data_IF_508700724562
#
_entry.id   IF_508700724562
#
_cell.length_a   1.000
_cell.length_b   1.000
_cell.length_c   1.000
_cell.angle_alpha   90.00
_cell.angle_beta   90.00
_cell.angle_gamma   90.00
#
_symmetry.space_group_name_H-M   'P 1'
#
loop_
_entity.id
_entity.type
_entity.pdbx_description
1 polymer ?
#
# COMPACT_ATOMS: atom_id res chain seq x y z
N UNK A 1 28.09 15.44 16.42
CA UNK A 1 27.29 16.11 15.86
C UNK A 1 27.19 14.08 14.98
N UNK A 2 28.38 13.67 14.41
CA UNK A 2 28.66 12.41 13.23
C UNK A 2 27.81 10.80 14.24
N UNK A 3 28.20 11.08 15.67
CA UNK A 3 27.87 9.90 16.51
C UNK A 3 26.70 9.66 16.69
N UNK A 4 25.62 10.23 16.61
CA UNK A 4 23.99 9.94 16.96
C UNK A 4 23.27 9.52 15.90
N UNK A 5 23.79 10.47 14.60
CA UNK A 5 23.16 9.52 13.10
C UNK A 5 22.96 8.38 13.49
N UNK A 6 24.79 7.79 13.16
CA UNK A 6 25.22 6.77 13.18
C UNK A 6 24.66 5.41 14.07
N UNK A 7 24.02 5.97 14.98
CA UNK A 7 23.19 4.81 16.32
C UNK A 7 22.05 5.03 15.52
N UNK A 8 20.94 5.74 14.88
CA UNK A 8 19.81 5.67 14.83
C UNK A 8 20.10 4.61 13.42
N UNK A 9 21.05 4.98 12.44
CA UNK A 9 20.75 4.12 11.14
C UNK A 9 21.00 3.00 11.30
N UNK A 10 21.95 2.28 12.40
CA UNK A 10 22.10 0.69 12.78
C UNK A 10 20.54 0.23 13.07
N UNK A 11 19.70 1.01 14.09
CA UNK A 11 18.57 0.67 14.96
C UNK A 11 17.90 0.36 13.78
N UNK A 12 17.72 1.10 12.96
CA UNK A 12 16.71 1.19 11.58
C UNK A 12 16.97 -0.33 10.78
N UNK A 13 18.43 -0.44 10.47
CA UNK A 13 18.62 -1.37 9.57
C UNK A 13 18.27 -2.84 10.58
N UNK A 14 18.79 -2.83 11.48
CA UNK A 14 18.30 -3.84 12.68
C UNK A 14 16.94 -4.02 12.65
N UNK A 15 16.26 -3.00 13.02
CA UNK A 15 14.50 -3.51 12.88
C UNK A 15 13.84 -4.17 11.65
N UNK A 16 14.49 -3.41 10.33
CA UNK A 16 14.10 -3.58 9.33
C UNK A 16 14.56 -5.51 9.02
N UNK A 17 16.01 -5.55 9.43
CA UNK A 17 16.31 -7.11 9.03
C UNK A 17 15.63 -7.64 9.89
N UNK A 18 15.18 -7.58 11.07
CA UNK A 18 14.14 -8.37 11.70
C UNK A 18 12.61 -8.46 11.57
N UNK A 19 12.31 -8.25 10.98
CA UNK A 19 10.84 -7.25 9.97
C UNK A 19 11.21 -8.44 8.61
N UNK A 20 12.04 -8.36 8.06
CA UNK A 20 12.50 -9.23 7.07
C UNK A 20 12.95 -10.50 7.39
N UNK A 21 13.19 -11.32 8.55
CA UNK A 21 13.12 -11.90 8.86
C UNK A 21 11.97 -12.79 9.35
N UNK A 22 11.00 -12.01 10.26
CA UNK A 22 9.77 -12.39 10.17
C UNK A 22 9.28 -12.53 9.59
N UNK A 23 9.02 -11.97 7.78
CA UNK A 23 8.21 -11.89 6.52
C UNK A 23 8.65 -13.30 6.25
N UNK A 24 10.08 -13.54 6.48
CA UNK A 24 10.65 -15.28 5.53
C UNK A 24 10.34 -16.46 6.80
N UNK A 25 9.47 -16.23 8.25
CA UNK A 25 8.75 -16.96 8.44
C UNK A 25 7.51 -17.22 8.45
N UNK A 26 6.40 -16.13 7.73
CA UNK A 26 5.39 -16.08 7.16
C UNK A 26 5.27 -17.12 6.00
N UNK A 27 4.57 -18.53 6.17
CA UNK A 27 4.55 -18.89 4.81
C UNK A 27 3.86 -18.38 3.71
N UNK A 28 4.21 -18.74 2.81
CA UNK A 28 3.61 -17.93 1.25
C UNK A 28 2.18 -17.71 1.00
N UNK A 29 1.66 -19.26 1.12
CA UNK A 29 -0.03 -19.32 1.61
C UNK A 29 -0.58 -18.07 2.51
N UNK A 30 0.06 -18.02 3.58
CA UNK A 30 -0.40 -16.89 4.73
C UNK A 30 -0.13 -15.55 4.17
N UNK A 31 0.90 -15.36 3.62
CA UNK A 31 1.48 -13.66 2.97
C UNK A 31 0.39 -13.89 1.65
N UNK A 32 -0.23 -14.28 0.98
CA UNK A 32 -0.80 -14.47 -0.23
C UNK A 32 -2.27 -14.25 0.31
N UNK A 33 -2.77 -15.14 1.48
CA UNK A 33 -4.17 -14.59 2.25
C UNK A 33 -4.03 -13.14 2.97
N UNK A 34 -2.98 -12.80 3.80
CA UNK A 34 -2.86 -11.45 4.06
C UNK A 34 -3.13 -10.18 2.97
N UNK A 35 -2.61 -10.68 1.97
CA UNK A 35 -2.65 -9.75 0.76
C UNK A 35 -4.32 -9.76 0.36
N UNK A 36 -4.36 -10.31 0.11
CA UNK A 36 -6.26 -10.59 -0.10
C UNK A 36 -6.69 -9.81 0.82
N UNK A 37 -7.01 -10.47 1.81
CA UNK A 37 -7.52 -9.64 3.15
C UNK A 37 -7.45 -7.86 2.98
N UNK A 38 -5.74 -7.61 2.91
CA UNK A 38 -5.62 -6.18 3.31
C UNK A 38 -6.17 -5.52 1.69
N UNK A 39 -5.82 -5.88 0.39
CA UNK A 39 -6.79 -5.42 -0.86
C UNK A 39 -8.56 -5.93 -0.41
N UNK A 40 -9.30 -6.24 -0.03
CA UNK A 40 -10.36 -6.45 0.34
C UNK A 40 -10.87 -5.25 1.72
N UNK A 41 -10.08 -5.28 2.58
CA UNK A 41 -10.12 -4.24 3.35
C UNK A 41 -10.25 -2.81 3.16
N UNK A 42 -9.20 -2.67 2.39
CA UNK A 42 -9.06 -1.41 1.55
C UNK A 42 -10.01 -1.07 0.60
N UNK A 43 -10.51 -1.73 -0.21
CA UNK A 43 -11.17 -1.69 -1.12
C UNK A 43 -12.76 -0.79 -0.55
N UNK A 44 -12.80 -2.18 0.23
CA UNK A 44 -14.13 -1.79 1.25
C UNK A 44 -14.17 -0.34 2.18
N UNK A 45 -13.06 0.19 2.49
CA UNK A 45 -13.05 1.06 2.99
C UNK A 45 -13.17 1.99 2.04
N UNK A 46 -12.62 2.06 0.74
CA UNK A 46 -12.65 3.43 0.18
C UNK A 46 -13.82 3.58 -0.48
N UNK A 47 -14.82 2.33 -0.60
CA UNK A 47 -16.21 2.31 -1.09
C UNK A 47 -16.81 3.07 -0.32
N UNK A 48 -16.54 2.71 1.36
CA UNK A 48 -17.45 3.00 2.60
C UNK A 48 -17.23 4.80 2.20
N UNK A 49 -16.50 5.21 2.31
CA UNK A 49 -15.88 6.94 2.24
C UNK A 49 -16.14 7.48 1.02
N UNK A 50 -16.17 7.25 0.09
CA UNK A 50 -17.13 7.61 -1.49
C UNK A 50 -18.58 7.86 -1.44
N UNK A 51 -18.95 6.30 -0.80
CA UNK A 51 -20.61 6.32 -0.29
C UNK A 51 -20.65 7.41 0.39
N UNK A 52 -19.94 7.59 1.46
CA UNK A 52 -20.52 8.69 2.72
C UNK A 52 -20.23 10.04 1.96
N UNK A 53 -19.07 10.24 0.89
CA UNK A 53 -19.07 12.02 0.29
C UNK A 53 -20.28 11.63 -1.04
N UNK A 54 -20.55 10.58 -1.63
CA UNK A 54 -21.46 10.58 -2.70
C UNK A 54 -22.13 9.41 -2.68
N UNK A 55 -23.40 9.53 -2.26
CA UNK A 55 -24.57 8.49 -1.61
C UNK A 55 -25.53 8.33 -2.28
N UNK A 56 -25.67 8.69 -3.73
CA UNK A 56 -25.90 8.51 -5.01
C UNK A 56 -25.35 7.72 -5.98
N UNK A 57 -23.79 7.32 -5.74
CA UNK A 57 -23.08 7.13 -6.93
C UNK A 57 -23.23 5.47 -6.88
N UNK A 58 -23.55 4.58 -7.64
CA UNK A 58 -22.85 3.17 -7.45
C UNK A 58 -21.68 3.17 -6.94
N UNK A 59 -21.98 1.54 -6.52
CA UNK A 59 -20.16 0.89 -5.98
C UNK A 59 -19.31 0.52 -7.41
N UNK A 60 -20.29 0.55 -8.16
CA UNK A 60 -19.85 0.35 -9.84
C UNK A 60 -19.14 1.91 -10.39
N UNK A 61 -19.91 2.89 -9.90
CA UNK A 61 -18.97 3.63 -10.43
C UNK A 61 -17.88 4.60 -9.72
N UNK A 62 -17.71 4.55 -8.50
CA UNK A 62 -17.25 4.12 -7.54
C UNK A 62 -16.02 3.55 -7.82
N UNK A 63 -15.19 2.29 -8.07
CA UNK A 63 -14.95 1.56 -8.79
C UNK A 63 -14.17 2.04 -10.03
N UNK A 64 -14.85 2.40 -10.87
CA UNK A 64 -14.48 2.80 -12.28
C UNK A 64 -13.66 4.38 -11.68
N UNK A 65 -14.22 5.21 -11.13
CA UNK A 65 -13.33 6.10 -10.78
C UNK A 65 -11.93 5.96 -9.96
N UNK A 66 -11.99 5.38 -9.33
CA UNK A 66 -10.90 4.50 -8.34
C UNK A 66 -9.42 4.05 -9.63
N UNK A 67 -10.27 3.18 -10.38
CA UNK A 67 -9.06 2.95 -11.69
C UNK A 67 -8.69 3.78 -12.54
N UNK A 68 -9.56 4.92 -12.77
CA UNK A 68 -9.20 6.17 -13.41
C UNK A 68 -8.51 6.64 -12.53
N UNK A 69 -8.40 6.97 -11.81
CA UNK A 69 -7.11 7.63 -10.73
C UNK A 69 -6.01 7.35 -11.11
N UNK A 70 -5.85 5.89 -10.88
CA UNK A 70 -4.70 4.80 -10.49
C UNK A 70 -3.76 4.93 -11.96
N UNK A 71 -4.48 4.92 -13.07
CA UNK A 71 -4.02 5.00 -14.33
C UNK A 71 -3.73 6.13 -14.71
N UNK A 72 -4.30 6.92 -13.93
CA UNK A 72 -3.53 8.80 -14.59
C UNK A 72 -2.39 8.67 -13.78
N UNK A 73 -2.42 8.12 -11.94
CA UNK A 73 -0.83 8.24 -11.17
C UNK A 73 0.43 7.57 -11.79
N UNK A 74 -0.39 6.04 -12.29
CA UNK A 74 0.73 5.52 -13.83
C UNK A 74 1.58 6.05 -14.65
N UNK A 75 0.49 6.77 -15.57
CA UNK A 75 1.07 7.69 -16.79
C UNK A 75 2.23 8.62 -16.17
N UNK A 76 1.81 9.48 -14.73
CA UNK A 76 1.94 10.59 -14.28
C UNK A 76 4.01 9.67 -14.00
N UNK A 77 3.47 8.97 -12.86
CA UNK A 77 4.96 8.10 -12.21
C UNK A 77 5.88 7.75 -13.64
N UNK A 78 5.77 7.12 -14.70
CA UNK A 78 6.39 7.14 -15.98
C UNK A 78 7.37 8.02 -16.67
N UNK A 79 5.62 9.24 -16.55
CA UNK A 79 6.52 10.53 -16.91
C UNK A 79 8.02 11.01 -16.17
N UNK A 80 7.96 10.90 -14.87
CA UNK A 80 8.88 11.38 -13.64
C UNK A 80 10.31 10.12 -14.19
N UNK A 81 9.99 8.77 -14.79
CA UNK A 81 10.91 7.92 -15.53
C UNK A 81 11.00 7.07 -14.38
N UNK A 82 9.92 6.94 -13.57
CA UNK A 82 9.93 5.85 -12.67
C UNK A 82 8.94 4.60 -13.14
N UNK A 83 9.66 3.36 -13.16
CA UNK A 83 8.93 2.10 -13.76
C UNK A 83 8.34 1.17 -12.61
N UNK A 84 7.43 1.14 -12.57
CA UNK A 84 6.54 0.33 -11.89
C UNK A 84 5.73 -0.95 -12.37
#
# INVERSE_FOLDING_TARGET
>A
MESELNKNFRKLARDFKGRIELMKKIPVETSISLFFELCNFNLNNYIRIEKERFPNNSIKEIIIKMYKINEKNKKKLTNYGIKI
#
